data_IF_496222171596
#
_entry.id   IF_496222171596
#
_cell.length_a   1.000
_cell.length_b   1.000
_cell.length_c   1.000
_cell.angle_alpha   90.00
_cell.angle_beta   90.00
_cell.angle_gamma   90.00
#
_symmetry.space_group_name_H-M   'P 1'
#
loop_
_entity.id
_entity.type
_entity.pdbx_description
1 polymer ?
#
# COMPACT_ATOMS: atom_id res chain seq x y z
N UNK A 1 17.41 13.54 1.59
CA UNK A 1 16.78 14.26 0.99
C UNK A 1 17.05 13.81 -0.47
N UNK A 2 15.88 13.34 -1.59
CA UNK A 2 16.06 13.01 -2.72
C UNK A 2 16.66 14.00 -3.54
N UNK A 3 16.60 13.21 -4.77
CA UNK A 3 16.84 14.18 -5.89
C UNK A 3 15.70 14.44 -6.75
N UNK A 4 15.12 15.46 -7.28
CA UNK A 4 13.92 15.78 -8.20
C UNK A 4 14.24 14.83 -9.23
N UNK A 5 13.38 14.44 -9.77
CA UNK A 5 13.21 13.47 -10.99
C UNK A 5 12.00 12.92 -11.47
N UNK A 6 11.65 11.85 -12.18
CA UNK A 6 10.56 11.08 -12.68
C UNK A 6 10.86 9.61 -12.21
N UNK A 7 10.18 9.05 -10.85
CA UNK A 7 10.59 7.55 -11.29
C UNK A 7 9.67 6.74 -11.51
N UNK A 8 10.25 5.94 -12.35
CA UNK A 8 9.31 4.95 -12.99
C UNK A 8 9.28 3.84 -12.37
N UNK A 9 9.94 3.36 -11.25
CA UNK A 9 9.62 2.23 -10.70
C UNK A 9 8.63 2.43 -9.80
N UNK A 10 8.67 4.06 -9.04
CA UNK A 10 7.49 4.46 -8.46
C UNK A 10 6.13 4.27 -9.07
N UNK A 11 6.11 4.90 -10.12
CA UNK A 11 4.58 4.78 -11.44
C UNK A 11 4.68 3.21 -11.14
N UNK A 12 5.66 2.13 -11.47
CA UNK A 12 5.09 0.97 -11.66
C UNK A 12 4.45 0.48 -10.38
N UNK A 13 5.03 0.42 -8.94
CA UNK A 13 4.19 0.20 -8.00
C UNK A 13 3.00 1.09 -7.82
N UNK A 14 2.80 2.30 -8.11
CA UNK A 14 1.26 2.89 -8.10
C UNK A 14 0.44 1.83 -8.85
N UNK A 15 0.81 1.74 -10.42
CA UNK A 15 -0.07 1.37 -10.92
C UNK A 15 -0.33 -0.33 -10.30
N UNK A 16 0.66 -1.10 -9.97
CA UNK A 16 0.27 -2.38 -9.19
C UNK A 16 -0.45 -1.97 -8.33
N UNK A 17 -0.61 -1.04 -7.29
CA UNK A 17 -1.36 -0.44 -6.52
C UNK A 17 -2.73 -0.37 -6.62
N UNK A 18 -2.79 0.54 -7.74
CA UNK A 18 -4.10 0.97 -8.17
C UNK A 18 -4.72 0.10 -9.15
N UNK A 19 -4.25 -0.77 -10.13
CA UNK A 19 -4.77 -1.76 -11.42
C UNK A 19 -5.76 -2.63 -10.39
N UNK A 20 -5.65 -3.26 -9.26
CA UNK A 20 -6.45 -4.31 -8.57
C UNK A 20 -7.70 -3.25 -7.50
N UNK A 21 -7.31 -2.15 -7.11
CA UNK A 21 -8.16 -1.21 -6.40
C UNK A 21 -9.31 -0.89 -7.14
N UNK A 22 -8.49 -0.52 -8.19
CA UNK A 22 -9.73 0.26 -9.59
C UNK A 22 -11.12 -1.25 -10.07
N UNK A 23 -10.47 -2.31 -10.19
CA UNK A 23 -11.20 -3.82 -10.05
C UNK A 23 -12.22 -4.05 -9.02
N UNK A 24 -11.51 -3.58 -7.60
CA UNK A 24 -12.57 -4.09 -6.74
C UNK A 24 -13.61 -2.52 -6.43
N UNK A 25 -13.31 -1.48 -6.99
CA UNK A 25 -14.53 -0.33 -6.88
C UNK A 25 -15.58 -0.85 -7.93
N UNK A 26 -15.36 -1.40 -8.92
CA UNK A 26 -15.76 -1.77 -10.02
C UNK A 26 -17.28 -2.89 -9.43
N UNK A 27 -16.55 -3.82 -8.51
CA UNK A 27 -16.97 -4.63 -7.97
C UNK A 27 -17.31 -5.00 -6.57
N UNK A 28 -17.60 -3.62 -6.11
CA UNK A 28 -17.86 -3.89 -4.51
C UNK A 28 -19.34 -4.76 -4.29
N UNK A 29 -19.26 -5.25 -3.29
CA UNK A 29 -19.94 -6.11 -2.55
C UNK A 29 -21.19 -5.13 -2.17
N UNK A 30 -22.31 -5.38 -2.14
CA UNK A 30 -23.28 -4.47 -1.60
C UNK A 30 -23.59 -4.53 0.10
N UNK A 31 -23.21 -3.65 0.72
CA UNK A 31 -23.27 -3.67 2.26
C UNK A 31 -21.99 -2.96 2.89
N UNK A 32 -21.08 -2.47 2.57
CA UNK A 32 -20.35 -1.48 2.92
C UNK A 32 -20.73 -0.04 3.73
N UNK A 33 -21.25 -0.47 4.57
CA UNK A 33 -21.31 1.39 5.18
C UNK A 33 -20.30 1.33 6.63
N UNK A 34 -19.62 2.60 5.32
CA UNK A 34 -18.63 3.96 6.28
C UNK A 34 -19.51 5.19 7.08
N UNK A 35 -19.98 4.67 7.84
CA UNK A 35 -21.34 5.64 8.60
C UNK A 35 -20.74 6.31 9.90
N UNK A 36 -19.76 5.19 10.54
CA UNK A 36 -18.88 5.29 11.63
C UNK A 36 -17.12 5.68 11.51
N UNK A 37 -16.62 5.86 10.55
CA UNK A 37 -15.23 5.64 9.92
C UNK A 37 -15.08 7.05 11.47
N UNK A 38 -13.56 6.96 11.78
CA UNK A 38 -13.27 8.01 12.68
C UNK A 38 -12.23 9.05 11.95
N UNK A 39 -13.01 10.50 11.03
CA UNK A 39 -12.51 11.18 10.14
C UNK A 39 -11.03 11.89 10.45
N UNK A 40 -10.19 11.52 11.76
CA UNK A 40 -9.26 11.68 11.52
C UNK A 40 -8.00 10.61 11.34
N UNK A 41 -8.85 9.64 11.26
CA UNK A 41 -8.12 8.52 10.74
C UNK A 41 -8.20 8.58 9.29
N UNK A 42 -9.10 8.45 8.89
CA UNK A 42 -9.63 8.88 7.27
C UNK A 42 -8.66 9.98 6.57
N UNK A 43 -8.36 11.13 7.62
CA UNK A 43 -7.18 12.42 7.04
C UNK A 43 -6.45 12.15 6.68
N UNK A 44 -5.74 11.17 8.04
CA UNK A 44 -4.26 10.50 7.78
C UNK A 44 -4.10 9.56 6.71
N UNK A 45 -5.02 8.61 6.31
CA UNK A 45 -5.33 8.18 5.39
C UNK A 45 -5.00 8.79 3.57
N UNK A 46 -5.98 9.72 3.65
CA UNK A 46 -6.34 10.61 2.51
C UNK A 46 -4.31 11.33 2.19
N UNK A 47 -4.20 11.60 3.51
CA UNK A 47 -3.31 13.07 3.25
C UNK A 47 -1.95 11.90 3.11
N UNK A 48 -2.09 10.35 3.81
CA UNK A 48 -0.58 9.53 3.28
C UNK A 48 -0.50 8.96 2.14
N UNK A 49 -2.01 9.26 1.21
CA UNK A 49 -2.08 8.36 -0.29
C UNK A 49 -1.56 9.36 -0.80
N UNK A 50 -1.51 10.65 -1.08
CA UNK A 50 -1.54 11.88 -1.54
C UNK A 50 -0.07 11.78 -1.24
N UNK A 51 0.41 11.81 -0.23
CA UNK A 51 1.79 12.29 0.04
C UNK A 51 2.62 11.24 -1.16
N UNK A 52 2.32 9.74 -0.37
CA UNK A 52 3.12 8.50 -0.72
C UNK A 52 2.96 8.80 -2.77
N UNK A 53 2.26 9.04 -3.11
CA UNK A 53 1.82 8.95 -4.38
C UNK A 53 2.80 10.22 -5.07
N UNK A 54 3.21 10.86 -4.66
CA UNK A 54 3.67 12.41 -5.08
C UNK A 54 5.26 11.83 -4.99
N UNK A 55 5.41 11.83 -3.68
CA UNK A 55 6.51 10.99 -2.98
C UNK A 55 7.24 9.98 -4.38
N UNK A 56 6.71 8.88 -4.09
CA UNK A 56 6.85 8.00 -5.31
C UNK A 56 7.05 8.30 -6.53
N UNK A 57 6.50 9.22 -7.26
CA UNK A 57 6.85 10.06 -8.72
C UNK A 57 7.83 11.20 -8.85
N UNK A 58 8.17 12.26 -7.48
CA UNK A 58 8.99 13.05 -7.69
C UNK A 58 10.23 12.64 -7.64
N UNK A 59 10.73 11.46 -7.22
CA UNK A 59 11.93 11.33 -6.58
C UNK A 59 12.70 10.48 -8.15
N UNK A 60 13.72 10.74 -8.55
CA UNK A 60 14.60 9.58 -9.30
C UNK A 60 15.20 8.93 -8.92
N UNK A 61 15.25 8.74 -7.46
CA UNK A 61 16.10 7.79 -6.59
C UNK A 61 15.76 6.38 -6.99
N UNK A 62 14.63 5.95 -6.93
CA UNK A 62 14.25 4.92 -7.19
C UNK A 62 14.21 3.86 -8.30
N UNK A 63 14.42 4.78 -8.98
CA UNK A 63 14.63 4.32 -10.43
C UNK A 63 16.23 3.31 -10.48
N UNK A 64 16.69 2.26 -11.29
CA UNK A 64 17.61 1.25 -11.59
C UNK A 64 18.43 2.11 -11.78
N UNK A 65 19.17 1.57 -10.32
CA UNK A 65 21.41 2.20 -10.48
C UNK A 65 22.16 1.29 -10.83
N UNK A 66 23.42 1.03 -11.04
CA UNK A 66 24.18 0.40 -10.50
C UNK A 66 24.10 -1.02 -9.44
N UNK A 67 24.21 -2.09 -9.77
CA UNK A 67 23.83 -2.78 -8.86
C UNK A 67 24.93 -2.72 -7.76
N UNK A 68 24.16 -2.75 -6.36
CA UNK A 68 25.08 -2.92 -5.20
C UNK A 68 23.95 -3.72 -4.05
N UNK A 69 25.06 -3.57 -2.80
CA UNK A 69 24.47 -4.41 -1.32
C UNK A 69 22.78 -3.81 -1.55
N UNK A 70 22.77 -2.50 -1.63
CA UNK A 70 21.84 -1.75 -0.81
C UNK A 70 20.71 -2.18 -2.24
N UNK A 71 20.81 -2.83 -3.47
CA UNK A 71 19.45 -2.74 -4.17
C UNK A 71 18.88 -4.08 -3.92
N UNK A 72 19.03 -4.94 -2.70
CA UNK A 72 18.30 -6.14 -1.56
C UNK A 72 16.87 -5.34 -1.15
N UNK A 73 16.67 -3.98 -0.68
CA UNK A 73 15.93 -3.19 -0.24
C UNK A 73 14.69 -3.26 -1.71
N UNK A 74 15.42 -2.70 -2.93
CA UNK A 74 14.48 -3.06 -3.76
C UNK A 74 13.87 -4.42 -4.56
N UNK A 75 14.78 -5.25 -4.26
CA UNK A 75 14.12 -7.24 -3.89
C UNK A 75 12.60 -7.21 -3.45
N UNK A 76 13.30 -6.91 -1.94
CA UNK A 76 12.07 -6.82 -0.92
C UNK A 76 11.06 -6.06 -1.06
N UNK A 77 11.23 -4.46 -1.60
CA UNK A 77 9.74 -4.12 -1.94
C UNK A 77 9.30 -4.70 -3.08
N UNK A 78 9.55 -5.11 -3.93
CA UNK A 78 9.30 -5.52 -5.14
C UNK A 78 8.27 -6.91 -4.72
N UNK A 79 9.03 -7.91 -4.00
CA UNK A 79 8.60 -8.86 -3.56
C UNK A 79 7.17 -8.75 -2.68
N UNK A 80 7.40 -7.66 -1.73
CA UNK A 80 5.53 -7.62 -1.05
C UNK A 80 4.90 -6.72 -1.89
N UNK A 81 4.99 -6.51 -2.69
CA UNK A 81 4.51 -6.14 -4.16
C UNK A 81 3.37 -7.46 -4.63
N UNK A 82 4.21 -7.80 -5.41
CA UNK A 82 4.23 -8.99 -5.64
C UNK A 82 3.23 -9.91 -4.52
N UNK A 83 3.64 -10.18 -3.72
CA UNK A 83 2.50 -10.48 -2.99
C UNK A 83 1.27 -10.20 -2.72
N UNK A 84 1.36 -8.36 -2.56
CA UNK A 84 -0.14 -7.96 -2.39
C UNK A 84 -0.61 -8.01 -3.73
N UNK A 85 -0.13 -8.30 -4.69
CA UNK A 85 -0.97 -8.58 -6.25
C UNK A 85 -1.74 -10.26 -5.97
N UNK A 86 -0.92 -10.90 -5.91
CA UNK A 86 -1.48 -12.73 -5.13
C UNK A 86 -2.29 -12.77 -4.65
N UNK A 87 -2.35 -11.82 -3.56
CA UNK A 87 -3.07 -11.89 -2.51
C UNK A 87 -4.87 -11.18 -3.29
N UNK A 88 -4.44 -10.33 -3.87
CA UNK A 88 -5.57 -9.63 -4.60
C UNK A 88 -6.27 -10.77 -5.82
N UNK A 89 -5.12 -11.56 -6.52
CA UNK A 89 -5.84 -12.71 -7.57
C UNK A 89 -6.47 -13.91 -6.64
N UNK A 90 -5.80 -14.19 -5.23
CA UNK A 90 -6.56 -14.99 -4.84
C UNK A 90 -8.23 -14.48 -4.35
N UNK A 91 -7.87 -13.31 -3.87
CA UNK A 91 -9.54 -12.46 -3.50
C UNK A 91 -10.60 -12.42 -4.33
N UNK A 92 -10.00 -11.83 -5.82
CA UNK A 92 -10.83 -12.20 -6.94
C UNK A 92 -11.44 -13.40 -7.19
N UNK A 93 -10.56 -14.54 -7.25
CA UNK A 93 -10.72 -16.04 -7.36
C UNK A 93 -11.59 -16.55 -6.51
N UNK A 94 -11.94 -15.96 -5.54
CA UNK A 94 -12.66 -16.24 -4.31
C UNK A 94 -14.10 -15.76 -4.50
N UNK A 95 -15.33 -16.31 -3.51
CA UNK A 95 -16.50 -16.12 -3.80
C UNK A 95 -16.64 -14.79 -3.51
N UNK A 96 -16.06 -13.88 -3.26
CA UNK A 96 -16.27 -12.52 -2.86
C UNK A 96 -16.98 -12.21 -1.34
N UNK A 97 -16.97 -12.98 -0.29
CA UNK A 97 -17.26 -12.84 0.68
C UNK A 97 -16.18 -12.18 1.53
N UNK A 98 -17.31 -11.18 2.50
CA UNK A 98 -16.57 -10.22 3.78
C UNK A 98 -15.40 -10.93 4.18
N UNK A 99 -15.20 -12.44 4.71
CA UNK A 99 -14.58 -13.02 5.80
C UNK A 99 -13.40 -13.08 4.81
N UNK A 100 -12.98 -13.07 3.48
CA UNK A 100 -12.06 -13.42 2.46
C UNK A 100 -11.22 -12.12 2.58
N UNK A 101 -12.04 -10.86 2.87
CA UNK A 101 -11.01 -9.85 2.78
C UNK A 101 -10.45 -9.31 3.60
N UNK A 102 -11.14 -9.66 5.06
CA UNK A 102 -10.16 -9.64 6.19
C UNK A 102 -9.20 -10.76 6.42
N UNK A 103 -9.25 -11.90 5.89
CA UNK A 103 -8.49 -13.04 5.83
C UNK A 103 -7.01 -12.48 5.48
N UNK A 104 -6.06 -13.21 6.57
CA UNK A 104 -5.08 -12.45 6.79
C UNK A 104 -4.22 -13.42 5.46
N UNK A 105 -3.31 -13.03 4.48
CA UNK A 105 -2.13 -14.14 3.74
C UNK A 105 -0.93 -13.92 4.49
N UNK A 106 -0.36 -15.47 4.53
CA UNK A 106 0.86 -15.90 5.38
C UNK A 106 0.83 -15.06 6.64
N UNK A 107 0.20 -15.06 7.61
CA UNK A 107 0.05 -14.58 8.88
C UNK A 107 0.00 -13.21 9.00
N UNK A 108 0.34 -12.25 7.77
CA UNK A 108 -0.40 -11.17 7.83
C UNK A 108 -1.95 -10.48 8.14
N UNK A 109 -2.13 -9.99 9.67
CA UNK A 109 -3.49 -9.33 9.61
C UNK A 109 -3.58 -8.15 8.73
N UNK A 110 -4.99 -8.28 7.79
CA UNK A 110 -5.06 -6.98 6.65
C UNK A 110 -3.94 -6.96 5.68
N UNK A 111 -3.40 -7.98 4.65
CA UNK A 111 -2.58 -8.32 3.79
C UNK A 111 -2.74 -6.89 2.50
N UNK A 112 -4.09 -7.08 2.47
CA UNK A 112 -4.38 -5.48 1.43
C UNK A 112 -3.82 -4.39 1.96
N UNK A 113 -3.91 -4.36 3.05
CA UNK A 113 -3.61 -2.56 3.73
C UNK A 113 -1.84 -2.52 3.94
N UNK A 114 -1.76 -3.74 4.88
CA UNK A 114 -0.33 -3.82 5.40
C UNK A 114 0.41 -4.10 4.11
N UNK A 115 0.42 -4.82 2.91
CA UNK A 115 1.72 -5.27 1.97
C UNK A 115 1.92 -3.59 1.52
N UNK A 116 0.86 -2.99 0.89
CA UNK A 116 1.29 -1.82 0.00
C UNK A 116 2.39 -0.68 0.85
N UNK A 117 1.73 -0.82 2.29
CA UNK A 117 2.74 0.06 2.87
C UNK A 117 3.80 -0.17 3.01
N UNK A 118 4.61 -1.54 3.89
CA UNK A 118 5.50 -1.89 3.73
C UNK A 118 6.49 -1.79 2.25
N UNK A 119 5.48 -2.20 1.10
CA UNK A 119 6.36 -2.09 -0.38
C UNK A 119 6.87 -0.63 -0.06
N UNK A 120 6.11 0.92 0.08
CA UNK A 120 6.64 1.66 -0.22
C UNK A 120 7.28 2.00 0.71
N UNK A 121 7.90 2.00 1.93
CA UNK A 121 8.55 2.28 3.31
C UNK A 121 9.78 1.45 2.52
N UNK A 122 10.00 0.30 1.96
CA UNK A 122 10.80 -0.13 1.78
C UNK A 122 11.79 0.20 0.51
N UNK A 123 10.47 0.77 -0.43
CA UNK A 123 10.95 1.45 -1.78
C UNK A 123 11.71 2.81 -1.23
N UNK A 124 11.43 3.21 -0.16
CA UNK A 124 12.09 4.73 0.22
C UNK A 124 12.86 4.71 0.49
N UNK A 125 13.25 3.11 1.47
CA UNK A 125 14.90 3.02 2.19
C UNK A 125 15.91 2.50 0.94
N UNK A 126 15.04 2.37 0.24
CA UNK A 126 16.22 1.68 -1.42
C UNK A 126 16.56 3.54 -2.02
N UNK A 127 15.36 4.05 -2.01
CA UNK A 127 15.72 5.27 -2.55
C UNK A 127 16.66 6.59 -1.79
N UNK A 128 16.69 6.20 -0.35
CA UNK A 128 17.18 6.98 0.68
C UNK A 128 16.53 7.96 0.48
N UNK A 129 15.21 8.08 0.51
CA UNK A 129 14.07 9.31 0.82
C UNK A 129 13.21 9.47 1.64
N UNK A 130 13.87 9.99 2.60
CA UNK A 130 12.96 10.37 3.95
C UNK A 130 11.42 10.46 3.94
N UNK A 131 11.68 11.45 2.77
CA UNK A 131 9.94 11.99 2.53
C UNK A 131 8.82 10.51 1.93
N UNK A 132 9.18 9.79 1.36
CA UNK A 132 8.59 8.62 1.18
C UNK A 132 8.03 7.52 2.43
N UNK A 133 9.31 7.30 3.02
CA UNK A 133 8.98 6.67 4.29
C UNK A 133 7.96 7.09 5.23
N UNK A 134 8.33 8.62 5.65
CA UNK A 134 7.32 9.36 6.40
C UNK A 134 5.99 9.17 5.66
N UNK A 135 5.83 9.27 4.62
CA UNK A 135 4.09 9.09 3.86
C UNK A 135 3.86 7.89 4.47
N UNK A 136 4.89 7.17 4.13
CA UNK A 136 4.44 5.56 4.16
C UNK A 136 3.77 5.14 5.63
N UNK A 137 4.68 5.89 6.55
CA UNK A 137 4.16 5.49 7.84
C UNK A 137 2.83 6.40 8.11
N UNK A 138 2.57 7.65 7.87
CA UNK A 138 1.44 8.22 8.14
C UNK A 138 0.28 7.54 6.85
N UNK A 139 0.40 7.04 5.66
CA UNK A 139 -0.46 6.11 5.09
C UNK A 139 -0.94 4.79 6.39
N UNK A 140 0.34 3.94 6.75
CA UNK A 140 0.18 3.12 7.22
C UNK A 140 -0.78 3.10 8.49
N UNK A 141 -0.48 4.47 9.57
CA UNK A 141 -1.28 4.79 10.82
C UNK A 141 -3.04 4.71 10.55
N UNK A 142 -3.26 5.88 9.39
CA UNK A 142 -4.34 5.72 9.15
C UNK A 142 -5.36 4.71 8.33
N UNK A 143 -4.42 3.95 7.72
CA UNK A 143 -5.25 2.43 6.71
C UNK A 143 -5.11 1.45 7.86
N UNK A 144 -4.26 1.48 8.13
CA UNK A 144 -4.36 0.08 9.11
C UNK A 144 -5.30 0.60 10.51
N UNK A 145 -5.29 1.79 10.90
CA UNK A 145 -5.99 2.26 12.31
C UNK A 145 -7.28 2.40 11.79
N UNK A 146 -8.23 2.32 10.76
CA UNK A 146 -9.60 2.37 10.19
C UNK A 146 -9.54 0.39 10.26
N UNK A 147 -8.98 -0.29 10.00
CA UNK A 147 -9.21 -1.44 9.47
C UNK A 147 -8.88 -2.43 10.82
N UNK A 148 -8.38 -1.92 11.85
CA UNK A 148 -8.67 -2.33 13.41
C UNK A 148 -9.84 -1.80 14.15
N UNK A 149 -10.02 -0.47 13.52
CA UNK A 149 -11.84 0.02 14.27
C UNK A 149 -12.34 -0.83 13.82
N UNK A 150 -12.70 -1.03 12.34
CA UNK A 150 -14.12 -1.48 11.89
C UNK A 150 -13.75 -3.28 12.27
N UNK A 151 -12.68 -3.62 12.56
CA UNK A 151 -12.28 -5.51 12.98
C UNK A 151 -13.30 -5.03 14.76
N UNK A 152 -12.73 -4.11 15.53
CA UNK A 152 -13.48 -3.79 16.91
C UNK A 152 -14.91 -3.33 17.01
N UNK A 153 -15.54 -2.98 15.58
CA UNK A 153 -16.78 -2.51 15.83
C UNK A 153 -17.87 -3.53 15.62
N UNK A 154 -16.92 -4.66 14.55
CA UNK A 154 -17.68 -6.03 14.38
C UNK A 154 -17.43 -7.52 15.22
N UNK A 155 -17.10 -7.20 16.38
CA UNK A 155 -16.45 -7.95 17.19
C UNK A 155 -17.23 -7.77 18.70
#
# INVERSE_FOLDING_TARGET
MGHIGFSYIGLLFLLMLFLPNIFWIKKKPQGYTSENENKILLFFERMGEGLTCCCALFFSDYNLRKWTSWSWWLIAAAVLMIMYELWWVRYFRSERKLNDFYSGFLGIPFAGATLPVFAFLFLGVYGKVIWLIVSAVILGVGHIGIHIQHKREIT
#
